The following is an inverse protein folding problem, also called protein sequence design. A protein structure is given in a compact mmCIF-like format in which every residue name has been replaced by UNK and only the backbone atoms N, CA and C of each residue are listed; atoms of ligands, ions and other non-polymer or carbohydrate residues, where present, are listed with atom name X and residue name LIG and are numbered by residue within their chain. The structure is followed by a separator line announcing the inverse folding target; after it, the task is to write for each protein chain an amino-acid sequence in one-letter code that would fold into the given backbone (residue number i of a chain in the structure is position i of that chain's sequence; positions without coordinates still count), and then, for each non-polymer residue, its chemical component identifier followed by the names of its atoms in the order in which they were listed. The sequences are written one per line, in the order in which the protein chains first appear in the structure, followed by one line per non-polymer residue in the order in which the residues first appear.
data_IF_251812423834
#
_entry.id   IF_251812423834
#
_cell.length_a   1.000
_cell.length_b   1.000
_cell.length_c   1.000
_cell.angle_alpha   90.00
_cell.angle_beta   90.00
_cell.angle_gamma   90.00
#
_symmetry.space_group_name_H-M   'P 1'
#
loop_
_entity.id
_entity.type
_entity.pdbx_description
1 polymer ?
#
# COMPACT_ATOMS: atom_id res chain seq x y z
N UNK A 1 -36.59 61.17 62.60
CA UNK A 1 -37.03 60.07 61.19
C UNK A 1 -36.30 60.25 60.28
N UNK A 2 -35.23 59.45 60.19
CA UNK A 2 -34.31 59.16 59.34
C UNK A 2 -34.45 58.20 58.52
N UNK A 3 -34.78 58.12 56.94
CA UNK A 3 -34.91 56.90 56.06
C UNK A 3 -33.91 56.52 55.59
N UNK A 4 -33.55 55.42 55.70
CA UNK A 4 -32.35 54.48 55.01
C UNK A 4 -32.31 54.26 53.88
N UNK A 5 -31.53 54.71 52.91
CA UNK A 5 -31.37 54.64 51.30
C UNK A 5 -30.87 53.36 51.26
N UNK A 6 -31.14 51.80 50.70
CA UNK A 6 -30.47 50.90 50.61
C UNK A 6 -30.16 50.99 49.17
N UNK A 7 -28.41 51.21 48.91
CA UNK A 7 -27.55 50.99 47.85
C UNK A 7 -27.62 49.61 47.50
N UNK A 8 -28.33 48.93 46.59
CA UNK A 8 -28.28 47.66 45.62
C UNK A 8 -26.89 47.67 44.59
N UNK A 9 -26.03 47.44 44.55
CA UNK A 9 -25.30 46.94 43.96
C UNK A 9 -25.44 46.07 43.05
N UNK A 10 -25.29 46.43 41.70
CA UNK A 10 -25.34 45.73 40.49
C UNK A 10 -23.83 45.44 40.22
N UNK A 11 -23.60 43.88 40.45
CA UNK A 11 -21.91 43.38 39.91
C UNK A 11 -22.35 42.97 38.47
N UNK A 12 -21.63 43.79 37.55
CA UNK A 12 -21.56 43.60 36.03
C UNK A 12 -20.49 42.45 36.46
N UNK A 13 -21.09 40.99 35.54
CA UNK A 13 -20.21 40.09 35.41
C UNK A 13 -19.51 40.37 33.57
N UNK A 14 -18.64 40.55 33.77
CA UNK A 14 -17.88 40.92 32.65
C UNK A 14 -17.26 39.35 32.32
N UNK A 15 -17.87 38.83 31.26
CA UNK A 15 -17.83 37.77 30.45
C UNK A 15 -16.61 38.31 29.31
N UNK A 16 -15.29 37.25 30.03
CA UNK A 16 -14.32 37.97 29.11
C UNK A 16 -14.44 36.53 28.00
N UNK A 17 -14.91 37.32 26.75
CA UNK A 17 -14.57 36.48 25.49
C UNK A 17 -13.09 36.44 25.54
N UNK A 18 -12.55 35.05 25.60
CA UNK A 18 -11.12 34.90 25.20
C UNK A 18 -11.16 34.65 23.77
N UNK A 19 -10.64 35.30 22.60
CA UNK A 19 -11.05 35.14 21.24
C UNK A 19 -10.29 33.33 21.18
N UNK A 20 -10.84 32.28 20.53
CA UNK A 20 -10.62 31.23 20.24
C UNK A 20 -9.57 31.40 19.21
N UNK A 21 -8.24 31.03 19.76
CA UNK A 21 -6.72 31.44 19.18
C UNK A 21 -7.19 29.98 17.72
N UNK A 22 -7.91 30.30 16.80
CA UNK A 22 -7.67 29.44 16.19
C UNK A 22 -5.90 29.32 15.78
N UNK A 23 -5.79 28.19 15.81
CA UNK A 23 -4.17 27.77 15.37
C UNK A 23 -4.62 28.02 13.89
N UNK A 24 -4.06 28.63 13.44
CA UNK A 24 -3.74 28.43 11.51
C UNK A 24 -3.18 27.39 11.50
N UNK A 25 -3.56 26.46 11.10
CA UNK A 25 -3.08 25.03 10.99
C UNK A 25 -1.95 25.37 9.85
N UNK A 26 -0.71 25.52 10.01
CA UNK A 26 0.51 25.23 9.28
C UNK A 26 0.28 24.38 8.39
N UNK A 27 -0.60 24.42 6.81
CA UNK A 27 -0.79 23.53 5.61
C UNK A 27 0.19 24.02 4.89
N UNK A 28 1.05 23.11 4.21
CA UNK A 28 2.14 22.80 3.57
C UNK A 28 1.53 23.57 2.21
N UNK A 29 2.65 24.27 1.87
CA UNK A 29 2.62 24.87 0.48
C UNK A 29 2.36 23.82 -0.66
N UNK A 30 3.33 23.22 -0.68
CA UNK A 30 3.74 21.77 -1.17
C UNK A 30 3.63 20.32 -0.39
N UNK A 31 2.71 19.48 -1.50
CA UNK A 31 2.39 17.84 -0.92
C UNK A 31 3.05 17.30 -2.33
N UNK A 32 4.08 16.42 -1.95
CA UNK A 32 4.47 15.55 -3.16
C UNK A 32 3.80 14.06 -2.71
N UNK A 33 3.14 13.29 -3.77
CA UNK A 33 2.35 11.82 -3.12
C UNK A 33 3.27 11.30 -3.87
N UNK A 34 4.32 10.04 -4.22
CA UNK A 34 5.07 9.29 -4.58
C UNK A 34 4.51 8.09 -4.64
N UNK A 35 4.27 7.07 -5.70
CA UNK A 35 3.30 5.91 -5.85
C UNK A 35 3.77 4.82 -6.37
N UNK A 36 4.10 4.51 -8.08
CA UNK A 36 3.99 3.61 -8.56
C UNK A 36 4.44 3.76 -9.75
N UNK A 37 4.39 2.96 -11.22
CA UNK A 37 4.55 3.16 -12.05
C UNK A 37 3.34 3.12 -12.38
N UNK A 38 3.07 3.83 -14.01
CA UNK A 38 1.47 3.95 -14.63
C UNK A 38 1.07 2.26 -14.73
N UNK A 39 -0.16 2.39 -14.75
CA UNK A 39 -0.76 0.31 -14.83
C UNK A 39 -0.74 0.60 -13.37
N UNK A 40 0.25 0.89 -12.65
CA UNK A 40 -0.27 -0.17 -11.00
C UNK A 40 -1.36 0.76 -10.00
N UNK A 41 -1.71 -0.24 -9.47
CA UNK A 41 -2.94 -0.06 -8.28
C UNK A 41 -2.72 1.31 -7.45
N UNK A 42 -1.45 1.79 -7.13
CA UNK A 42 -1.14 2.78 -6.19
C UNK A 42 -0.50 4.02 -7.39
N UNK A 43 -0.74 3.81 -8.51
CA UNK A 43 -0.41 4.90 -9.24
C UNK A 43 -2.27 5.56 -9.69
N UNK A 44 -3.06 4.94 -9.96
CA UNK A 44 -4.29 5.22 -10.30
C UNK A 44 -4.88 5.69 -8.78
N UNK A 45 -4.58 5.32 -7.63
CA UNK A 45 -5.36 5.65 -6.49
C UNK A 45 -4.69 7.12 -6.36
N UNK A 46 -3.21 7.00 -6.10
CA UNK A 46 -2.18 8.11 -6.10
C UNK A 46 -2.89 9.51 -7.03
N UNK A 47 -3.25 9.06 -7.83
CA UNK A 47 -3.94 10.70 -9.05
C UNK A 47 -5.27 10.62 -8.51
N UNK A 48 -6.03 9.94 -7.81
CA UNK A 48 -7.39 10.50 -7.08
C UNK A 48 -6.87 11.07 -6.29
N UNK A 49 -6.79 10.31 -5.07
CA UNK A 49 -6.07 11.13 -4.17
C UNK A 49 -5.64 12.39 -4.14
N UNK A 50 -4.58 12.99 -4.91
CA UNK A 50 -4.03 14.12 -5.20
C UNK A 50 -5.03 15.44 -5.53
N UNK A 51 -6.14 14.91 -6.45
CA UNK A 51 -7.32 15.52 -6.44
C UNK A 51 -7.88 16.13 -5.43
N UNK A 52 -7.82 15.05 -4.51
CA UNK A 52 -9.22 14.69 -3.10
C UNK A 52 -8.28 15.68 -2.52
N UNK A 53 -6.86 15.57 -2.29
CA UNK A 53 -6.36 16.45 -1.62
C UNK A 53 -6.34 17.89 -1.74
N UNK A 54 -6.10 18.23 -3.10
CA UNK A 54 -6.15 19.29 -3.75
C UNK A 54 -6.71 20.37 -3.54
N UNK A 55 -8.63 19.77 -3.23
CA UNK A 55 -9.89 20.24 -2.75
C UNK A 55 -10.07 20.76 -1.26
N UNK A 56 -9.21 19.68 -0.52
CA UNK A 56 -9.60 19.74 0.67
C UNK A 56 -8.65 20.82 1.42
N UNK A 57 -7.54 21.47 0.12
CA UNK A 57 -6.47 21.99 1.08
C UNK A 57 -6.63 22.37 -0.60
N UNK A 58 -7.07 24.13 -0.80
CA UNK A 58 -6.93 24.81 -1.84
C UNK A 58 -5.78 25.55 -1.60
N UNK A 59 -5.18 25.79 -0.89
CA UNK A 59 -3.94 26.54 -0.58
C UNK A 59 -2.83 25.76 -0.98
N UNK A 60 -2.88 24.26 -1.04
CA UNK A 60 -1.98 23.20 -0.80
C UNK A 60 -1.99 22.76 -2.50
N UNK A 61 -0.37 23.22 -3.52
CA UNK A 61 -0.28 22.56 -4.41
C UNK A 61 0.16 20.93 -4.04
N UNK A 62 -0.48 20.17 -4.74
CA UNK A 62 -0.52 18.67 -4.53
C UNK A 62 0.07 18.18 -5.70
N UNK A 63 0.89 17.28 -6.04
CA UNK A 63 1.51 16.63 -6.97
C UNK A 63 1.86 14.96 -6.64
N UNK A 64 1.71 13.99 -7.93
CA UNK A 64 1.76 13.12 -7.78
C UNK A 64 2.91 12.32 -8.70
N UNK A 65 3.51 11.65 -8.36
CA UNK A 65 4.70 11.39 -9.26
C UNK A 65 4.91 9.30 -9.12
N UNK A 66 5.10 9.20 -9.96
CA UNK A 66 5.80 7.64 -10.13
C UNK A 66 6.49 7.60 -8.97
N UNK A 67 6.95 6.04 -8.90
CA UNK A 67 8.22 5.43 -8.04
C UNK A 67 7.88 3.79 -7.50
N UNK A 68 8.33 3.25 -6.46
CA UNK A 68 8.10 2.44 -6.69
C UNK A 68 8.54 2.28 -4.67
N UNK A 69 7.76 1.04 -3.66
CA UNK A 69 8.41 0.93 -2.53
C UNK A 69 9.90 1.43 -1.62
N UNK A 70 10.78 0.83 -2.57
CA UNK A 70 12.21 1.36 -1.48
C UNK A 70 12.39 2.62 -1.77
N UNK A 71 12.08 3.39 -3.23
CA UNK A 71 12.33 4.96 -3.61
C UNK A 71 10.95 5.30 -2.56
N UNK A 72 9.77 5.12 -2.72
CA UNK A 72 9.12 5.74 -2.15
C UNK A 72 9.18 6.08 -0.46
N UNK A 73 9.72 4.83 0.66
CA UNK A 73 10.21 4.76 1.78
C UNK A 73 11.21 5.96 2.39
N UNK A 74 12.12 6.18 1.40
CA UNK A 74 13.47 6.83 1.42
C UNK A 74 12.94 8.41 1.11
N UNK A 75 12.64 8.49 0.09
CA UNK A 75 11.59 10.25 -0.38
C UNK A 75 10.99 10.54 0.58
N UNK A 76 9.93 9.55 1.37
CA UNK A 76 8.80 9.92 2.39
C UNK A 76 10.04 10.55 3.64
N UNK A 77 10.82 9.55 4.34
CA UNK A 77 11.70 9.75 5.39
C UNK A 77 12.54 10.52 5.33
N UNK A 78 13.01 10.91 3.66
CA UNK A 78 14.03 12.61 3.86
C UNK A 78 12.93 13.54 3.72
N UNK A 79 11.89 13.79 3.45
CA UNK A 79 11.41 14.68 3.47
C UNK A 79 11.21 15.40 1.63
N UNK A 80 11.47 14.67 0.99
CA UNK A 80 11.13 14.67 -0.44
C UNK A 80 9.71 14.51 -1.18
N UNK A 81 9.23 13.55 -0.09
CA UNK A 81 7.79 13.66 -0.48
C UNK A 81 6.76 13.57 1.21
N UNK A 82 6.32 14.38 0.80
CA UNK A 82 5.26 14.35 2.26
C UNK A 82 4.40 13.08 2.09
N UNK A 83 3.64 12.56 1.25
CA UNK A 83 3.56 10.49 1.40
C UNK A 83 4.11 9.74 0.16
N UNK A 84 3.75 8.89 0.48
CA UNK A 84 4.31 7.75 -0.26
C UNK A 84 2.80 6.47 0.26
N UNK A 85 3.34 5.42 -0.94
CA UNK A 85 2.78 4.30 -0.90
C UNK A 85 4.43 2.81 -0.46
N UNK A 86 3.90 1.77 0.74
CA UNK A 86 5.10 1.24 0.95
C UNK A 86 4.42 -0.26 0.88
N UNK A 87 4.88 -1.39 0.79
CA UNK A 87 4.45 -2.97 1.61
C UNK A 87 5.64 -2.79 3.09
N UNK A 88 4.75 -3.51 3.75
CA UNK A 88 5.13 -3.43 5.41
C UNK A 88 6.55 -4.03 5.51
N UNK A 89 7.03 -5.43 4.36
CA UNK A 89 7.98 -5.71 4.79
C UNK A 89 9.18 -4.34 4.02
N UNK A 90 8.97 -4.07 3.47
CA UNK A 90 9.96 -3.05 2.88
C UNK A 90 10.06 -2.06 3.38
N UNK A 91 9.36 -1.54 4.35
CA UNK A 91 9.09 -0.23 5.43
C UNK A 91 9.71 -1.24 6.65
N UNK A 92 9.57 -1.94 7.27
CA UNK A 92 10.44 -2.80 8.29
C UNK A 92 11.91 -3.03 7.92
N UNK A 93 11.99 -3.31 6.65
CA UNK A 93 13.82 -3.04 6.20
C UNK A 93 14.35 -1.80 6.15
N UNK A 94 13.41 -0.93 5.49
CA UNK A 94 13.70 0.84 5.59
C UNK A 94 14.43 1.10 7.34
N UNK A 95 13.21 0.66 8.04
CA UNK A 95 13.31 1.48 9.43
C UNK A 95 14.83 0.76 10.27
N UNK A 96 14.88 -0.61 10.01
CA UNK A 96 15.70 -1.62 10.26
C UNK A 96 17.38 -0.90 9.52
N UNK A 97 17.45 -0.23 8.37
CA UNK A 97 18.42 0.09 7.75
C UNK A 97 18.76 -1.42 7.06
N UNK A 98 18.24 -2.29 6.73
CA UNK A 98 18.61 -4.00 6.28
C UNK A 98 17.94 -4.25 4.79
N UNK A 99 17.75 -5.26 4.60
CA UNK A 99 17.34 -5.55 2.81
C UNK A 99 18.51 -4.85 1.80
N UNK A 100 17.65 -3.75 1.20
CA UNK A 100 18.07 -2.68 -0.21
C UNK A 100 18.19 -1.48 0.50
N UNK A 101 18.34 -1.63 1.85
CA UNK A 101 18.13 -0.03 2.28
C UNK A 101 20.20 0.08 3.11
N UNK A 102 20.45 1.12 2.91
CA UNK A 102 21.98 1.80 3.07
C UNK A 102 22.43 2.14 4.43
N UNK A 103 21.60 2.18 5.01
CA UNK A 103 21.15 2.88 6.44
C UNK A 103 19.67 3.18 7.10
N UNK A 104 18.98 3.45 8.31
CA UNK A 104 18.07 3.06 8.75
C UNK A 104 16.90 4.80 8.21
N UNK A 105 16.44 4.38 7.74
CA UNK A 105 14.73 5.18 7.49
C UNK A 105 13.83 5.57 8.48
N UNK A 106 14.05 6.19 9.24
CA UNK A 106 13.47 6.18 10.50
C UNK A 106 12.20 7.86 10.36
N UNK A 107 12.34 8.70 9.53
CA UNK A 107 11.32 9.78 9.66
C UNK A 107 10.27 9.28 9.04
N UNK A 108 9.92 8.69 8.50
CA UNK A 108 8.52 8.24 8.00
C UNK A 108 7.23 7.45 9.09
N UNK A 109 6.38 7.63 9.17
CA UNK A 109 5.22 7.55 9.67
C UNK A 109 4.45 6.90 9.28
N UNK A 110 3.13 5.95 9.53
CA UNK A 110 2.55 5.19 8.98
C UNK A 110 0.84 5.89 9.62
N UNK A 111 0.22 5.82 8.27
CA UNK A 111 -1.08 6.49 8.19
C UNK A 111 -2.05 5.32 8.48
N UNK A 112 -1.76 3.98 7.81
CA UNK A 112 -2.94 3.03 7.99
C UNK A 112 -2.45 2.01 6.39
N UNK A 113 -2.97 0.90 7.45
CA UNK A 113 -3.35 -0.03 5.56
C UNK A 113 -3.78 0.23 4.46
N UNK A 114 -3.70 0.13 3.23
CA UNK A 114 -4.38 0.40 2.32
C UNK A 114 -5.06 -0.96 1.66
N UNK A 115 -4.16 -2.13 1.46
CA UNK A 115 -5.41 -3.41 1.20
C UNK A 115 -4.17 -4.91 1.62
N UNK A 116 -4.45 -5.99 2.26
CA UNK A 116 -4.05 -7.19 2.06
C UNK A 116 -3.56 -7.49 0.92
N UNK A 117 -2.22 -7.41 0.64
CA UNK A 117 -1.29 -7.74 -0.64
C UNK A 117 -1.00 -9.17 -1.36
N UNK A 118 -1.56 -9.86 -2.00
CA UNK A 118 -1.55 -11.52 -2.17
C UNK A 118 -0.34 -11.63 -2.81
N UNK A 119 0.53 -12.52 -2.63
CA UNK A 119 1.76 -12.65 -3.27
C UNK A 119 1.11 -14.18 -4.20
N UNK A 120 1.26 -13.74 -5.41
CA UNK A 120 0.51 -14.68 -6.66
C UNK A 120 1.33 -14.46 -8.11
N UNK A 121 1.58 -15.41 -8.19
CA UNK A 121 1.44 -15.69 -10.03
C UNK A 121 0.66 -16.11 -10.88
N UNK A 122 0.73 -15.02 -11.45
CA UNK A 122 -0.42 -14.67 -12.61
C UNK A 122 0.61 -15.24 -14.31
N UNK A 123 -0.48 -16.56 -14.16
CA UNK A 123 0.07 -16.87 -15.93
C UNK A 123 -0.72 -16.59 -16.98
N UNK A 124 -0.71 -16.47 -18.21
CA UNK A 124 -1.41 -16.47 -19.87
C UNK A 124 -1.95 -17.54 -19.52
N UNK A 125 -3.69 -17.31 -19.66
CA UNK A 125 -4.17 -18.38 -20.07
C UNK A 125 -4.02 -18.94 -21.83
N UNK A 126 -3.56 -20.53 -21.28
CA UNK A 126 -3.32 -21.01 -22.51
C UNK A 126 -1.52 -21.23 -22.43
N UNK A 127 -0.70 -20.66 -21.55
CA UNK A 127 0.31 -21.63 -21.45
C UNK A 127 0.93 -22.39 -20.71
N UNK A 128 0.30 -23.21 -20.59
CA UNK A 128 0.23 -24.47 -19.55
C UNK A 128 1.07 -24.30 -18.21
N UNK A 129 0.28 -23.18 -17.32
CA UNK A 129 0.94 -22.94 -16.35
C UNK A 129 -0.43 -22.71 -15.10
N UNK A 130 0.00 -24.47 -14.57
CA UNK A 130 -1.29 -24.78 -13.78
C UNK A 130 -0.98 -24.94 -12.12
N UNK A 131 0.51 -24.79 -12.07
CA UNK A 131 1.31 -24.50 -10.66
C UNK A 131 2.41 -24.38 -10.75
N UNK A 132 3.19 -23.67 -9.77
CA UNK A 132 3.84 -23.03 -9.27
C UNK A 132 5.57 -23.66 -10.45
N UNK A 133 5.41 -25.31 -10.54
CA UNK A 133 6.69 -25.76 -10.70
C UNK A 133 6.37 -25.43 -12.58
N UNK A 134 5.22 -25.48 -13.24
CA UNK A 134 5.08 -24.96 -14.27
C UNK A 134 5.77 -24.11 -15.12
N UNK A 135 6.19 -22.64 -14.29
CA UNK A 135 7.39 -21.67 -14.93
C UNK A 135 8.28 -22.02 -15.40
N UNK A 136 8.92 -23.53 -14.60
CA UNK A 136 10.28 -23.78 -15.49
C UNK A 136 10.24 -23.85 -16.89
N UNK A 137 10.99 -23.59 -17.43
CA UNK A 137 11.05 -23.02 -18.99
C UNK A 137 10.36 -22.23 -19.62
N UNK A 138 9.24 -21.46 -18.81
CA UNK A 138 8.87 -20.06 -19.77
C UNK A 138 9.69 -18.50 -19.15
N UNK A 139 8.61 -18.04 -20.12
CA UNK A 139 9.53 -16.48 -19.97
C UNK A 139 8.63 -16.03 -18.80
N UNK A 140 9.13 -15.20 -17.73
CA UNK A 140 8.33 -14.61 -16.37
C UNK A 140 9.38 -13.63 -15.86
N UNK A 141 8.54 -12.53 -15.11
CA UNK A 141 8.78 -11.48 -15.25
C UNK A 141 8.20 -11.34 -13.30
N UNK A 142 9.13 -11.06 -12.58
CA UNK A 142 9.09 -11.05 -11.24
C UNK A 142 9.15 -9.50 -10.71
N UNK A 143 8.96 -8.95 -11.94
CA UNK A 143 8.93 -7.15 -12.28
C UNK A 143 10.10 -6.06 -11.73
N UNK A 144 10.35 -5.19 -11.57
CA UNK A 144 11.43 -4.48 -12.30
C UNK A 144 12.17 -4.95 -11.16
N UNK A 145 13.87 -4.42 -11.60
CA UNK A 145 14.64 -5.50 -10.64
C UNK A 145 14.89 -4.51 -9.63
N UNK A 146 14.88 -3.30 -9.43
CA UNK A 146 14.49 -2.24 -8.24
C UNK A 146 13.32 -2.54 -7.29
N UNK A 147 12.21 -3.19 -7.62
CA UNK A 147 11.37 -3.42 -6.68
C UNK A 147 11.39 -3.96 -5.67
N UNK A 148 11.02 -3.72 -4.30
CA UNK A 148 10.94 -4.53 -3.25
C UNK A 148 10.45 -5.88 -3.78
N UNK A 149 9.53 -5.36 -4.63
CA UNK A 149 8.31 -7.12 -5.01
C UNK A 149 9.03 -7.62 -5.83
N UNK A 150 10.10 -7.35 -6.77
CA UNK A 150 11.11 -8.28 -7.37
C UNK A 150 12.03 -9.32 -6.91
N UNK A 151 12.59 -8.69 -5.22
CA UNK A 151 13.34 -9.46 -4.73
C UNK A 151 12.51 -10.44 -3.53
N UNK A 152 11.20 -10.54 -3.35
CA UNK A 152 10.14 -11.00 -2.79
C UNK A 152 9.88 -12.07 -3.68
N UNK A 153 9.34 -11.88 -4.87
CA UNK A 153 9.43 -12.48 -6.03
C UNK A 153 10.87 -13.99 -6.14
N UNK A 154 11.87 -13.05 -6.12
CA UNK A 154 12.96 -14.35 -6.32
C UNK A 154 12.98 -14.48 -4.83
N UNK A 155 12.70 -14.76 -3.52
CA UNK A 155 12.62 -15.68 -2.55
C UNK A 155 12.01 -16.91 -2.89
N UNK A 156 10.20 -16.49 -3.40
CA UNK A 156 9.80 -17.50 -3.55
C UNK A 156 9.77 -18.64 -5.06
N UNK A 157 10.37 -17.92 -6.04
CA UNK A 157 10.48 -18.61 -7.05
C UNK A 157 12.43 -19.42 -6.71
N UNK A 158 12.75 -19.04 -5.98
CA UNK A 158 13.97 -20.18 -5.48
C UNK A 158 13.43 -21.10 -4.80
N UNK A 159 13.15 -21.16 -4.20
CA UNK A 159 12.06 -22.11 -2.95
C UNK A 159 11.35 -23.04 -4.23
N UNK A 160 10.84 -22.61 -5.27
CA UNK A 160 10.79 -23.76 -6.59
C UNK A 160 11.96 -24.00 -7.36
N UNK A 161 13.19 -23.93 -6.92
CA UNK A 161 14.36 -24.29 -7.94
C UNK A 161 14.53 -23.37 -8.66
N UNK A 162 13.43 -22.56 -9.16
CA UNK A 162 13.06 -21.40 -10.23
C UNK A 162 14.25 -19.96 -10.38
N UNK A 163 15.50 -20.51 -10.82
CA UNK A 163 16.06 -19.21 -11.14
C UNK A 163 16.70 -18.55 -12.49
N UNK A 164 17.01 -17.28 -12.56
CA UNK A 164 17.34 -17.30 -14.40
C UNK A 164 18.50 -17.78 -14.89
N UNK A 165 19.39 -19.08 -14.12
CA UNK A 165 20.07 -20.06 -14.39
C UNK A 165 19.30 -21.10 -15.38
N UNK A 166 18.49 -22.09 -13.99
CA UNK A 166 17.57 -22.67 -13.98
C UNK A 166 16.51 -22.49 -15.66
N UNK A 167 15.55 -20.98 -15.13
CA UNK A 167 14.99 -21.05 -16.47
C UNK A 167 15.67 -20.91 -18.00
N UNK A 168 16.73 -20.43 -18.10
CA UNK A 168 17.82 -20.44 -19.12
C UNK A 168 18.09 -21.71 -19.75
N UNK A 169 18.17 -22.54 -19.06
CA UNK A 169 18.74 -24.21 -19.15
C UNK A 169 17.46 -25.00 -19.73
N UNK A 170 16.07 -24.42 -19.27
CA UNK A 170 15.02 -24.99 -19.57
C UNK A 170 14.27 -24.05 -20.48
N UNK A 171 14.72 -23.86 -21.42
CA UNK A 171 14.33 -23.06 -23.13
C UNK A 171 13.04 -21.51 -22.32
N UNK A 172 13.30 -21.26 -21.12
CA UNK A 172 12.42 -19.55 -20.80
C UNK A 172 13.97 -19.19 -20.45
N UNK A 173 12.77 -17.90 -19.94
CA UNK A 173 13.68 -16.25 -19.57
C UNK A 173 13.07 -15.21 -18.37
N UNK A 174 13.60 -15.23 -17.92
CA UNK A 174 13.65 -14.02 -16.72
C UNK A 174 13.55 -12.90 -17.69
N UNK A 175 12.43 -11.94 -17.53
CA UNK A 175 12.57 -10.61 -17.33
C UNK A 175 12.62 -9.42 -16.72
N UNK A 176 12.67 -8.72 -16.30
CA UNK A 176 12.69 -7.19 -15.06
C UNK A 176 11.52 -6.37 -16.19
N UNK A 177 10.38 -6.17 -15.62
CA UNK A 177 9.36 -5.78 -16.50
C UNK A 177 8.34 -4.74 -15.52
N UNK A 178 8.12 -3.79 -16.03
CA UNK A 178 7.23 -2.65 -15.65
C UNK A 178 5.66 -3.46 -15.92
N UNK A 179 4.36 -2.69 -15.47
CA UNK A 179 3.49 -3.10 -15.65
C UNK A 179 3.10 -2.36 -16.75
N UNK A 180 3.38 -2.02 -18.08
CA UNK A 180 3.11 -1.45 -19.28
C UNK A 180 3.64 -2.18 -19.94
N UNK A 181 5.03 -2.70 -19.95
CA UNK A 181 5.19 -3.58 -20.51
C UNK A 181 5.09 -4.99 -20.35
N UNK A 182 4.44 -5.70 -19.10
CA UNK A 182 3.82 -6.89 -19.11
C UNK A 182 2.29 -6.91 -19.22
N UNK A 183 1.63 -5.90 -19.33
CA UNK A 183 0.51 -5.83 -20.20
C UNK A 183 0.51 -5.91 -21.89
N UNK A 184 1.77 -5.43 -22.44
CA UNK A 184 1.86 -5.65 -23.73
C UNK A 184 2.45 -6.80 -23.90
N UNK A 185 3.14 -7.30 -23.44
CA UNK A 185 3.95 -8.37 -23.53
C UNK A 185 3.09 -9.77 -23.50
N UNK A 186 1.79 -9.79 -22.43
CA UNK A 186 1.30 -10.74 -22.18
C UNK A 186 -0.25 -10.70 -23.50
N UNK A 187 -0.59 -9.73 -24.28
CA UNK A 187 -1.23 -9.68 -25.18
C UNK A 187 -0.50 -10.17 -26.23
N UNK A 188 0.86 -10.07 -26.56
CA UNK A 188 1.54 -10.45 -27.36
C UNK A 188 2.00 -11.75 -27.59
N UNK A 189 1.41 -12.23 -26.53
CA UNK A 189 1.84 -13.93 -26.33
C UNK A 189 3.31 -13.91 -25.95
N UNK A 190 4.45 -13.24 -25.85
CA UNK A 190 5.74 -12.94 -25.23
C UNK A 190 6.17 -13.33 -23.74
N UNK A 191 5.18 -12.63 -22.97
CA UNK A 191 5.02 -13.29 -21.14
C UNK A 191 4.14 -14.38 -21.14
N UNK A 192 4.59 -15.38 -20.54
CA UNK A 192 4.18 -16.41 -19.66
C UNK A 192 3.48 -15.94 -18.43
N UNK A 193 4.05 -15.52 -18.02
CA UNK A 193 3.98 -15.55 -16.45
C UNK A 193 4.66 -13.91 -15.79
N UNK A 194 3.47 -13.72 -14.75
CA UNK A 194 4.54 -12.56 -13.91
C UNK A 194 3.98 -12.73 -12.31
N UNK A 195 5.11 -12.05 -11.48
CA UNK A 195 4.55 -12.44 -9.95
C UNK A 195 4.05 -10.99 -9.66
N UNK A 196 3.22 -10.77 -9.00
CA UNK A 196 2.39 -9.57 -8.82
C UNK A 196 1.88 -9.96 -7.29
N UNK A 197 1.85 -8.76 -6.82
CA UNK A 197 1.37 -8.30 -5.25
C UNK A 197 0.60 -7.25 -5.26
N UNK A 198 -0.74 -7.38 -4.82
CA UNK A 198 -1.73 -6.54 -4.86
C UNK A 198 -3.20 -7.05 -4.07
N UNK A 199 -4.28 -6.10 -4.35
CA UNK A 199 -5.34 -6.81 -3.99
C UNK A 199 -6.26 -6.99 -4.85
N UNK A 200 -7.35 -8.20 -4.42
CA UNK A 200 -8.09 -8.84 -5.21
C UNK A 200 -9.24 -8.28 -5.06
N UNK A 201 -10.09 -7.92 -5.99
CA UNK A 201 -9.56 -7.89 -7.62
C UNK A 201 -8.44 -6.60 -7.93
N UNK A 202 -8.15 -7.08 -8.37
CA UNK A 202 -6.84 -5.92 -9.18
C UNK A 202 -7.34 -5.31 -10.45
N UNK A 203 -7.50 -3.29 -10.57
CA UNK A 203 -7.40 -3.19 -12.02
C UNK A 203 -7.13 -3.80 -13.16
N UNK A 204 -5.26 -3.94 -12.98
CA UNK A 204 -4.80 -4.55 -13.87
C UNK A 204 -4.88 -6.08 -14.22
N UNK A 205 -5.58 -6.75 -13.35
CA UNK A 205 -5.73 -8.07 -13.75
C UNK A 205 -7.18 -8.59 -13.97
N UNK A 206 -8.26 -7.34 -13.96
CA UNK A 206 -9.17 -7.62 -14.43
C UNK A 206 -9.23 -7.15 -15.83
N UNK A 207 -8.61 -6.64 -16.45
CA UNK A 207 -7.86 -5.63 -17.53
C UNK A 207 -7.34 -7.42 -18.89
N UNK A 208 -6.45 -7.66 -18.09
CA UNK A 208 -5.59 -8.87 -18.61
C UNK A 208 -6.06 -9.77 -19.00
N UNK A 209 -7.64 -10.39 -17.73
CA UNK A 209 -8.49 -11.53 -17.90
C UNK A 209 -9.64 -11.00 -19.10
N UNK A 210 -9.94 -9.97 -19.64
CA UNK A 210 -10.47 -9.85 -20.44
C UNK A 210 -9.71 -10.15 -21.74
N UNK A 211 -8.37 -9.68 -21.90
CA UNK A 211 -7.47 -9.81 -22.99
C UNK A 211 -6.06 -9.68 -22.27
N UNK A 212 -5.48 -11.10 -22.23
CA UNK A 212 -5.24 -12.13 -23.23
C UNK A 212 -5.81 -13.34 -22.34
N UNK A 213 -6.93 -12.79 -21.43
CA UNK A 213 -6.78 -13.78 -20.05
C UNK A 213 -6.23 -14.16 -19.78
N UNK A 214 -6.22 -14.54 -18.56
CA UNK A 214 -5.04 -15.16 -17.03
C UNK A 214 -6.13 -16.31 -16.15
N UNK A 215 -4.89 -16.62 -15.53
CA UNK A 215 -5.56 -17.88 -14.54
C UNK A 215 -4.07 -17.37 -13.20
N UNK A 216 -4.66 -17.56 -12.27
CA UNK A 216 -4.03 -17.62 -11.12
C UNK A 216 -3.19 -18.63 -10.99
N UNK A 217 -2.24 -18.75 -10.75
CA UNK A 217 -1.72 -20.04 -10.19
C UNK A 217 -1.79 -20.48 -7.96
N UNK A 218 -2.48 -21.10 -8.21
CA UNK A 218 -2.71 -21.17 -6.89
C UNK A 218 -1.39 -22.02 -5.84
N UNK A 219 -1.57 -21.99 -4.44
CA UNK A 219 -0.14 -22.25 -3.85
C UNK A 219 -1.19 -23.77 -3.23
N UNK A 220 -0.41 -24.82 -3.16
CA UNK A 220 -0.98 -25.82 -1.90
C UNK A 220 -0.75 -25.43 -0.35
N UNK A 221 -1.40 -25.74 0.38
CA UNK A 221 -0.92 -25.68 1.97
C UNK A 221 0.42 -25.75 2.46
N UNK A 222 1.27 -27.16 1.67
CA UNK A 222 2.17 -27.45 2.05
C UNK A 222 3.40 -26.45 1.35
N UNK A 223 3.28 -26.10 0.11
CA UNK A 223 4.10 -25.03 -0.04
C UNK A 223 3.82 -24.01 0.56
N UNK A 224 2.84 -23.32 0.97
CA UNK A 224 2.90 -22.03 1.91
C UNK A 224 3.47 -21.99 3.02
N UNK A 225 2.89 -23.28 3.87
CA UNK A 225 4.04 -23.87 5.12
C UNK A 225 5.23 -24.14 4.83
N UNK A 226 6.04 -24.28 3.61
CA UNK A 226 7.52 -24.19 3.16
C UNK A 226 7.74 -23.00 3.25
N UNK A 227 7.47 -21.66 2.43
CA UNK A 227 7.68 -20.45 2.08
C UNK A 227 7.41 -19.49 3.07
N UNK A 228 6.58 -19.56 3.53
CA UNK A 228 6.02 -18.30 4.70
C UNK A 228 7.47 -18.02 5.50
N UNK A 229 7.93 -18.93 5.84
CA UNK A 229 8.88 -19.28 7.29
C UNK A 229 10.52 -18.42 6.32
N UNK A 230 10.92 -18.75 4.93
CA UNK A 230 11.56 -18.37 4.76
C UNK A 230 11.48 -16.96 4.46
N UNK A 231 10.60 -16.14 3.82
CA UNK A 231 10.52 -14.79 3.33
C UNK A 231 11.23 -13.73 4.71
N UNK A 232 11.64 -12.79 4.35
CA UNK A 232 12.47 -11.58 4.56
C UNK A 232 11.60 -10.36 4.52
N UNK A 233 11.78 -9.63 5.60
CA UNK A 233 11.74 -9.49 7.04
C UNK A 233 11.04 -10.93 7.68
N UNK A 234 11.28 -11.49 8.56
CA UNK A 234 10.28 -12.30 9.24
C UNK A 234 9.58 -11.95 10.31
N UNK A 235 8.30 -12.44 10.14
CA UNK A 235 6.97 -12.24 10.54
C UNK A 235 6.16 -10.78 9.70
N UNK A 236 6.60 -10.44 8.63
CA UNK A 236 6.52 -9.44 7.85
C UNK A 236 4.96 -10.12 7.06
N UNK A 237 4.89 -10.87 7.30
CA UNK A 237 4.25 -11.80 5.93
C UNK A 237 2.98 -12.93 7.00
N UNK A 238 2.03 -12.85 5.83
CA UNK A 238 0.44 -13.78 7.29
C UNK A 238 0.18 -14.88 5.86
N UNK A 239 -0.53 -16.08 6.46
CA UNK A 239 -0.94 -16.59 5.52
C UNK A 239 -2.55 -16.08 5.65
N UNK A 240 -2.88 -15.76 4.21
CA UNK A 240 -4.95 -15.53 4.30
C UNK A 240 -5.70 -16.32 3.20
N UNK A 241 -6.50 -16.67 3.05
CA UNK A 241 -7.36 -17.25 1.52
C UNK A 241 -7.26 -16.01 0.85
N UNK A 242 -6.65 -16.73 -0.68
CA UNK A 242 -6.91 -16.07 -1.39
C UNK A 242 -8.40 -16.01 -2.17
N UNK A 243 -9.00 -14.67 -2.43
CA UNK A 243 -10.83 -14.76 -2.58
C UNK A 243 -11.55 -15.70 -3.36
N UNK A 244 -12.63 -15.53 -3.29
CA UNK A 244 -13.45 -16.72 -4.06
C UNK A 244 -13.57 -15.97 -5.56
N UNK A 245 -13.31 -16.83 -6.90
CA UNK A 245 -13.35 -16.07 -7.82
C UNK A 245 -13.56 -14.94 -8.56
N UNK A 246 -12.29 -14.09 -7.96
CA UNK A 246 -12.33 -12.49 -8.44
C UNK A 246 -12.21 -12.44 -10.21
N UNK A 247 -12.00 -13.65 -10.58
CA UNK A 247 -11.25 -13.11 -12.22
C UNK A 247 -11.97 -14.55 -12.78
N UNK A 248 -12.58 -14.42 -13.77
CA UNK A 248 -13.62 -15.54 -14.47
C UNK A 248 -13.00 -16.60 -14.72
N UNK A 249 -13.05 -17.50 -14.42
CA UNK A 249 -12.45 -18.92 -14.77
C UNK A 249 -10.89 -18.75 -14.12
N UNK A 250 -10.52 -18.40 -12.64
CA UNK A 250 -9.44 -17.97 -11.82
C UNK A 250 -10.11 -19.12 -10.63
N UNK A 251 -8.78 -19.64 -9.87
CA UNK A 251 -8.71 -20.36 -9.26
C UNK A 251 -8.86 -19.17 -7.86
N UNK A 252 -9.77 -19.72 -6.94
CA UNK A 252 -9.88 -19.07 -5.77
C UNK A 252 -10.15 -20.36 -4.42
N UNK A 253 -9.88 -19.53 -2.70
CA UNK A 253 -9.83 -20.32 -1.86
C UNK A 253 -8.89 -21.13 -1.79
N UNK A 254 -7.60 -20.68 -2.02
CA UNK A 254 -6.34 -20.97 -1.83
C UNK A 254 -5.77 -20.56 -0.30
N UNK A 255 -4.87 -21.04 -0.35
CA UNK A 255 -3.52 -20.47 0.82
C UNK A 255 -2.65 -19.39 0.05
N UNK A 256 -2.57 -18.42 0.26
CA UNK A 256 -1.53 -17.22 -0.08
C UNK A 256 -0.63 -16.76 0.71
N UNK A 257 0.63 -16.77 0.61
CA UNK A 257 1.80 -16.01 1.44
C UNK A 257 1.12 -13.78 1.23
N UNK A 258 0.78 -13.27 2.41
CA UNK A 258 0.04 -11.94 1.77
C UNK A 258 0.82 -11.08 2.67
N UNK A 259 1.49 -9.47 2.44
CA UNK A 259 2.07 -8.98 3.14
C UNK A 259 0.69 -7.75 2.67
N UNK A 260 1.48 -6.61 4.10
CA UNK A 260 0.66 -5.36 3.96
C UNK A 260 0.70 -4.17 2.92
N UNK A 261 -0.11 -3.49 2.15
CA UNK A 261 0.14 -2.57 1.52
C UNK A 261 -0.35 -1.30 2.58
N UNK A 262 0.37 -0.65 2.53
CA UNK A 262 0.50 0.81 3.70
C UNK A 262 0.57 2.05 3.05
N UNK A 263 0.20 3.24 3.72
CA UNK A 263 0.51 4.50 3.65
C UNK A 263 1.29 4.78 4.48
N UNK A 264 2.64 5.74 4.09
CA UNK A 264 2.93 6.18 4.60
C UNK A 264 3.24 7.97 4.40
N UNK A 265 3.51 8.53 5.37
CA UNK A 265 3.80 9.92 5.54
C UNK A 265 4.94 10.67 6.41
N UNK A 266 5.63 11.62 5.88
CA UNK A 266 6.96 11.84 6.82
C UNK A 266 6.79 12.83 8.27
N UNK A 267 7.40 12.61 9.02
CA UNK A 267 6.72 13.14 10.64
C UNK A 267 6.41 14.11 10.77
N UNK A 268 7.04 15.24 9.68
CA UNK A 268 6.77 16.62 10.08
C UNK A 268 5.86 17.27 9.46
N UNK A 269 5.03 16.51 8.87
CA UNK A 269 4.00 16.21 7.93
C UNK A 269 2.44 17.15 8.95
N UNK A 270 2.41 18.61 9.31
CA UNK A 270 1.64 18.81 10.43
C UNK A 270 0.06 17.80 10.94
N UNK A 271 -0.45 17.31 12.33
CA UNK A 271 -1.11 16.33 12.48
C UNK A 271 -2.67 16.88 11.96
N UNK A 272 -3.31 17.93 11.84
CA UNK A 272 -3.99 18.29 11.26
C UNK A 272 -4.38 18.03 9.50
N UNK A 273 -3.43 17.82 8.89
CA UNK A 273 -3.07 17.65 7.59
C UNK A 273 -3.57 16.13 7.64
N UNK A 274 -2.63 15.04 8.36
CA UNK A 274 -2.65 13.76 8.30
C UNK A 274 -3.66 13.13 8.93
N UNK A 275 -4.85 13.83 9.67
CA UNK A 275 -5.77 13.87 10.10
C UNK A 275 -6.47 13.82 9.24
N UNK A 276 -6.74 14.69 8.01
CA UNK A 276 -7.79 14.73 7.50
C UNK A 276 -7.86 14.28 6.35
N UNK A 277 -6.34 14.13 5.78
CA UNK A 277 -5.83 12.97 5.17
C UNK A 277 -6.19 11.13 5.33
N UNK A 278 -6.09 10.65 6.34
CA UNK A 278 -6.56 9.79 6.84
C UNK A 278 -8.10 9.56 6.90
N UNK A 279 -8.67 10.65 7.01
CA UNK A 279 -10.12 10.46 7.12
C UNK A 279 -10.78 10.47 5.31
N UNK A 280 -9.96 11.42 4.48
CA UNK A 280 -10.35 11.19 3.27
C UNK A 280 -10.39 9.87 2.47
N UNK A 281 -8.85 9.68 3.27
CA UNK A 281 -8.71 7.61 2.76
C UNK A 281 -9.52 7.07 3.25
N UNK A 282 -10.10 6.70 4.29
CA UNK A 282 -11.27 5.56 5.00
C UNK A 282 -12.96 6.30 4.80
N UNK A 283 -13.02 7.57 4.59
CA UNK A 283 -14.14 7.56 4.20
C UNK A 283 -14.57 8.35 2.77
N UNK A 284 -13.72 8.16 1.84
CA UNK A 284 -14.05 8.75 0.27
C UNK A 284 -14.26 7.50 -0.50
N UNK A 285 -15.86 7.35 -0.81
CA UNK A 285 -16.40 6.41 -1.50
C UNK A 285 -15.85 5.85 -2.44
N UNK A 286 -14.91 6.82 -3.27
CA UNK A 286 -14.45 5.99 -4.33
C UNK A 286 -13.32 6.05 -4.22
N UNK A 287 -12.34 6.32 -3.40
CA UNK A 287 -11.14 6.05 -3.49
C UNK A 287 -10.89 4.29 -2.24
N UNK A 288 -12.19 4.23 -1.50
CA UNK A 288 -12.28 2.49 -0.70
C UNK A 288 -12.61 1.49 -1.72
N UNK A 289 -12.76 2.20 -2.97
CA UNK A 289 -13.23 0.87 -4.33
C UNK A 289 -11.85 0.54 -4.37
N UNK A 290 -10.63 0.86 -3.52
CA UNK A 290 -9.13 0.06 -4.12
C UNK A 290 -8.82 -0.56 -2.73
N UNK A 291 -10.25 -0.46 -1.94
CA UNK A 291 -9.13 -0.96 -0.36
C UNK A 291 -9.15 -2.73 -0.33
N UNK A 292 -9.36 -3.64 -1.73
CA UNK A 292 -9.93 -4.56 -1.33
C UNK A 292 -11.23 -4.91 -2.01
N UNK A 293 -11.58 -6.11 -1.03
CA UNK A 293 -12.51 -7.05 -2.40
C UNK A 293 -13.72 -6.29 -1.54
N UNK A 294 -14.06 -6.11 -0.16
CA UNK A 294 -14.81 -5.36 0.95
C UNK A 294 -14.32 -3.78 1.20
N UNK A 295 -15.16 -3.01 0.06
CA UNK A 295 -14.33 -1.78 1.11
C UNK A 295 -15.33 -1.23 2.07
N UNK A 296 -16.57 -1.22 2.67
CA UNK A 296 -16.67 -1.54 3.94
C UNK A 296 -15.92 -2.17 5.32
N UNK A 297 -15.02 -2.98 5.16
CA UNK A 297 -13.99 -3.22 5.78
C UNK A 297 -12.56 -2.58 6.34
N UNK A 298 -12.56 -1.55 5.17
CA UNK A 298 -11.49 -0.65 5.05
C UNK A 298 -10.82 -0.09 6.18
N UNK A 299 -11.64 0.60 6.98
CA UNK A 299 -11.26 1.47 8.65
C UNK A 299 -11.08 -0.07 9.40
N UNK A 300 -11.98 -2.02 9.49
CA UNK A 300 -11.30 -2.13 10.05
C UNK A 300 -9.91 -3.37 9.90
N UNK A 301 -8.94 -2.89 8.49
CA UNK A 301 -8.33 -3.81 8.75
C UNK A 301 -7.17 -2.59 8.87
N UNK A 302 -7.62 -0.94 8.64
CA UNK A 302 -6.49 0.17 8.85
C UNK A 302 -5.56 0.48 9.80
N UNK A 303 -4.87 -0.75 10.70
CA UNK A 303 -3.81 -0.40 11.89
C UNK A 303 -3.48 -2.46 11.67
N UNK A 304 -4.07 -3.52 11.14
CA UNK A 304 -3.58 -4.60 11.04
C UNK A 304 -2.61 -4.59 10.38
N UNK A 305 -1.81 -5.31 11.04
CA UNK A 305 -0.55 -6.12 11.08
C UNK A 305 0.21 -4.86 11.11
N UNK A 306 0.13 -3.83 11.66
CA UNK A 306 1.17 -2.62 11.74
C UNK A 306 1.14 -2.05 13.79
N UNK A 307 -0.34 -2.16 14.15
CA UNK A 307 -0.11 -1.99 15.39
C UNK A 307 0.80 -2.47 16.24
N UNK A 308 1.74 -2.21 17.01
CA UNK A 308 2.54 -2.68 18.07
C UNK A 308 4.28 -2.90 16.73
N UNK A 309 3.72 -2.67 15.76
CA UNK A 309 4.94 -2.94 14.86
C UNK A 309 6.11 -1.80 14.87
N UNK A 310 7.27 -1.94 14.11
CA UNK A 310 8.53 -1.54 14.48
C UNK A 310 8.18 0.22 14.00
N UNK A 311 7.38 0.55 13.05
CA UNK A 311 7.33 1.66 12.58
C UNK A 311 5.97 2.38 13.10
N UNK A 312 6.11 3.53 14.02
CA UNK A 312 4.82 4.31 14.71
C UNK A 312 3.94 5.10 13.76
N UNK A 313 3.14 4.92 13.98
CA UNK A 313 1.71 5.90 13.39
C UNK A 313 2.40 7.18 13.46
N UNK A 314 2.05 8.07 12.47
CA UNK A 314 1.58 9.71 13.05
C UNK A 314 0.64 9.48 13.40
N UNK A 315 0.78 10.82 14.50
CA UNK A 315 0.09 11.06 15.54
C UNK A 315 -1.49 11.52 14.97
N UNK A 316 -2.05 12.60 13.79
CA UNK A 316 -2.77 12.78 13.42
C UNK A 316 -3.40 11.52 12.41
N UNK A 317 -2.98 10.86 12.33
CA UNK A 317 -3.55 9.38 11.31
C UNK A 317 -4.01 8.55 13.15
N UNK A 318 -3.11 8.40 13.79
CA UNK A 318 -3.68 7.41 14.88
C UNK A 318 -4.81 8.54 15.71
N UNK A 319 -4.87 9.51 15.99
CA UNK A 319 -6.30 10.81 16.59
C UNK A 319 -7.61 9.97 16.00
N UNK A 320 -7.43 10.15 14.86
CA UNK A 320 -8.62 9.63 13.61
C UNK A 320 -8.80 8.22 13.46
N UNK A 321 -7.78 7.21 13.91
CA UNK A 321 -8.67 6.26 14.01
C UNK A 321 -8.66 5.49 15.50
N UNK A 322 -8.52 6.42 16.37
CA UNK A 322 -9.41 6.33 17.62
C UNK A 322 -10.13 6.54 17.96
N UNK A 323 -10.55 8.02 17.55
CA UNK A 323 -11.83 8.34 17.24
C UNK A 323 -13.01 7.22 16.64
N UNK A 324 -12.67 6.65 15.75
CA UNK A 324 -13.22 5.66 14.94
C UNK A 324 -13.59 4.39 15.76
N UNK A 325 -12.40 4.32 16.51
CA UNK A 325 -12.25 2.94 17.10
C UNK A 325 -11.75 2.04 16.72
N UNK A 326 -10.77 2.27 15.23
CA UNK A 326 -9.96 1.80 14.65
C UNK A 326 -8.43 1.05 14.95
N UNK A 327 -7.93 1.87 16.24
CA UNK A 327 -6.59 1.79 16.84
C UNK A 327 -6.62 1.07 17.80
#
# INVERSE_FOLDING_TARGET
MFKSITRRGALAMAIAMLPAMGMAQDVPKFFKIVSTSPGGLWHTFGTQLADKLGKAFPEMAVSHVPGGSNVNHKLVSSGDAQMGFSFSPTSIEAWNGEGGFDQQWQDARVVGTFYPAYLHAVARKGAGIEKMEDLQGKVISPGKREWSTAAIAMQILNDFGITEESLSENGGQMQYLGFGDVTNMMADRRLDAFMYYSSVPSPLLLKLNEQPGITIVPYTQEEVDRILPTLTPKGAYVEMSYPADPYKDSAGNFPVPTMWSIFLVNKDVPDAVVYELTKILYEDTDLKKFMGADPSLALDYATTGLKGGAIPFHPGAQKYLEEKGAY
#
